data_IF_906943534572
#
_entry.id   IF_906943534572
#
_cell.length_a   1.000
_cell.length_b   1.000
_cell.length_c   1.000
_cell.angle_alpha   90.00
_cell.angle_beta   90.00
_cell.angle_gamma   90.00
#
_symmetry.space_group_name_H-M   'P 1'
#
loop_
_entity.id
_entity.type
_entity.pdbx_description
1 polymer ?
#
# COMPACT_ATOMS: atom_id res chain seq x y z
N UNK A 1 -21.85 -33.57 -95.47
CA UNK A 1 -22.25 -33.25 -96.43
C UNK A 1 -21.75 -31.33 -96.88
N UNK A 2 -21.53 -31.19 -97.75
CA UNK A 2 -21.49 -29.92 -98.43
C UNK A 2 -21.08 -28.24 -97.52
N UNK A 3 -20.00 -28.02 -97.70
CA UNK A 3 -19.93 -26.32 -97.61
C UNK A 3 -20.77 -25.23 -98.88
N UNK A 4 -20.51 -24.21 -98.43
CA UNK A 4 -19.73 -22.58 -97.94
C UNK A 4 -20.20 -21.56 -98.29
N UNK A 5 -19.21 -20.53 -97.78
CA UNK A 5 -19.23 -18.81 -98.48
C UNK A 5 -20.10 -17.78 -97.89
N UNK A 6 -19.74 -16.80 -97.05
CA UNK A 6 -19.49 -15.96 -97.36
C UNK A 6 -18.20 -15.11 -96.36
N UNK A 7 -17.24 -14.46 -97.29
CA UNK A 7 -15.67 -14.22 -96.96
C UNK A 7 -16.30 -12.51 -97.50
N UNK A 8 -15.92 -11.55 -96.00
CA UNK A 8 -15.53 -10.45 -96.17
C UNK A 8 -14.18 -10.19 -95.66
N UNK A 9 -13.71 -9.93 -96.44
CA UNK A 9 -11.75 -9.19 -97.02
C UNK A 9 -12.07 -8.32 -96.62
N UNK A 10 -11.37 -7.11 -95.54
CA UNK A 10 -10.67 -5.97 -95.24
C UNK A 10 -9.62 -5.86 -94.61
N UNK A 11 -8.00 -5.80 -96.14
CA UNK A 11 -6.74 -5.13 -94.90
C UNK A 11 -6.50 -3.84 -94.46
N UNK A 12 -5.79 -3.91 -93.79
CA UNK A 12 -4.47 -2.40 -93.88
C UNK A 12 -5.09 -1.32 -92.77
N UNK A 13 -4.83 -1.51 -91.84
CA UNK A 13 -3.55 -0.26 -91.64
C UNK A 13 -3.41 -0.19 -90.38
N UNK A 14 -2.26 -0.49 -89.49
CA UNK A 14 -1.17 0.15 -88.76
C UNK A 14 -1.65 -0.36 -87.06
N UNK A 15 -0.67 -1.26 -86.59
CA UNK A 15 -0.11 -0.71 -85.19
C UNK A 15 -0.48 0.63 -84.92
N UNK A 16 -1.00 0.74 -83.78
CA UNK A 16 -1.17 1.84 -82.93
C UNK A 16 -1.24 1.61 -81.21
N UNK A 17 -0.05 1.05 -81.11
CA UNK A 17 0.96 0.46 -79.96
C UNK A 17 0.65 2.38 -79.28
N UNK A 18 -0.51 2.44 -78.01
CA UNK A 18 -0.89 3.83 -77.56
C UNK A 18 0.74 3.86 -76.61
N UNK A 19 1.77 4.78 -76.98
CA UNK A 19 2.58 4.82 -76.07
C UNK A 19 1.70 5.65 -74.94
N UNK A 20 2.08 5.01 -73.68
CA UNK A 20 1.81 5.47 -72.23
C UNK A 20 3.00 6.63 -72.24
N UNK A 21 2.80 8.10 -72.54
CA UNK A 21 3.21 8.73 -72.21
C UNK A 21 3.18 9.07 -70.46
N UNK A 22 4.70 8.31 -70.20
CA UNK A 22 5.03 8.67 -69.18
C UNK A 22 5.60 9.49 -68.20
N UNK A 23 4.70 10.67 -68.16
CA UNK A 23 4.40 11.81 -67.40
C UNK A 23 4.92 11.56 -66.24
N UNK A 24 6.36 12.19 -65.41
CA UNK A 24 6.54 11.94 -63.92
C UNK A 24 5.12 12.04 -63.19
N UNK A 25 4.10 12.98 -63.52
CA UNK A 25 3.07 12.77 -62.40
C UNK A 25 2.54 11.57 -61.98
N UNK A 26 2.38 10.36 -63.30
CA UNK A 26 1.44 9.70 -63.22
C UNK A 26 2.27 8.88 -62.73
N UNK A 27 3.49 8.53 -62.44
CA UNK A 27 4.61 7.80 -61.31
C UNK A 27 4.39 7.88 -60.18
N UNK A 28 4.38 9.16 -59.81
CA UNK A 28 4.15 10.11 -58.28
C UNK A 28 2.92 9.69 -57.68
N UNK A 29 1.71 9.85 -58.54
CA UNK A 29 0.49 9.26 -58.01
C UNK A 29 0.42 7.60 -58.11
N UNK A 30 0.84 6.66 -58.78
CA UNK A 30 1.36 5.28 -58.79
C UNK A 30 1.84 5.13 -57.69
N UNK A 31 2.91 5.74 -57.47
CA UNK A 31 3.94 5.54 -56.31
C UNK A 31 3.20 5.99 -54.77
N UNK A 32 2.40 6.96 -54.68
CA UNK A 32 1.36 7.63 -53.56
C UNK A 32 0.29 6.01 -53.62
N UNK A 33 -0.38 5.91 -54.72
CA UNK A 33 -1.09 5.27 -54.38
C UNK A 33 -1.15 3.82 -53.83
N UNK A 34 0.26 3.06 -54.41
CA UNK A 34 0.92 1.82 -53.69
C UNK A 34 0.86 1.96 -52.27
N UNK A 35 2.29 2.99 -51.83
CA UNK A 35 2.23 3.57 -50.63
C UNK A 35 1.11 3.96 -49.84
N UNK A 36 -0.03 4.28 -49.99
CA UNK A 36 -1.18 4.29 -49.36
C UNK A 36 -2.14 3.11 -49.54
N UNK A 37 -2.00 2.28 -50.18
CA UNK A 37 -2.34 0.93 -49.80
C UNK A 37 -1.33 -0.25 -49.27
N UNK A 38 0.07 -0.01 -49.01
CA UNK A 38 0.83 -0.64 -48.54
C UNK A 38 1.11 0.45 -46.96
N UNK A 39 0.24 0.84 -46.43
CA UNK A 39 0.19 1.45 -45.09
C UNK A 39 0.52 0.02 -44.21
N UNK A 40 1.70 -0.09 -43.68
CA UNK A 40 1.85 -1.35 -42.78
C UNK A 40 0.60 -1.92 -41.94
N UNK A 41 -0.17 -3.12 -41.79
CA UNK A 41 -1.10 -2.77 -41.70
C UNK A 41 -0.49 -3.63 -40.08
N UNK A 42 -0.18 -3.52 -39.07
CA UNK A 42 0.19 -4.05 -38.17
C UNK A 42 -0.15 -5.72 -38.11
N UNK A 43 0.70 -6.37 -38.33
CA UNK A 43 0.59 -7.75 -38.25
C UNK A 43 -0.23 -7.65 -36.55
N UNK A 44 -1.13 -9.14 -36.06
CA UNK A 44 -1.61 -9.07 -35.18
C UNK A 44 -0.49 -9.60 -33.82
N UNK A 45 0.60 -10.13 -34.66
CA UNK A 45 2.35 -9.93 -33.73
C UNK A 45 2.74 -8.88 -33.38
N UNK A 46 2.51 -7.80 -34.56
CA UNK A 46 3.27 -6.49 -34.30
C UNK A 46 2.60 -5.47 -33.36
N UNK A 47 1.01 -5.73 -32.79
CA UNK A 47 0.25 -4.90 -32.07
C UNK A 47 0.96 -5.38 -30.51
N UNK A 48 0.95 -6.43 -31.06
CA UNK A 48 1.17 -7.72 -29.29
C UNK A 48 2.26 -7.90 -28.93
N UNK A 49 3.00 -7.42 -29.81
CA UNK A 49 4.37 -7.01 -29.32
C UNK A 49 5.18 -5.48 -28.92
N UNK A 50 4.28 -4.65 -29.60
CA UNK A 50 4.06 -3.23 -28.94
C UNK A 50 3.38 -3.35 -27.55
N UNK A 51 2.19 -3.40 -27.54
CA UNK A 51 1.55 -3.82 -26.35
C UNK A 51 2.30 -4.48 -24.70
N UNK A 52 3.40 -5.66 -25.31
CA UNK A 52 4.21 -5.89 -24.38
C UNK A 52 5.10 -5.26 -23.91
N UNK A 53 6.01 -4.42 -24.94
CA UNK A 53 7.27 -3.74 -24.52
C UNK A 53 6.47 -1.96 -23.58
N UNK A 54 5.24 -1.28 -23.77
CA UNK A 54 4.47 -0.89 -23.00
C UNK A 54 4.45 -1.46 -21.52
N UNK A 55 3.87 -2.38 -21.40
CA UNK A 55 4.22 -3.19 -20.37
C UNK A 55 5.09 -3.59 -19.88
N UNK A 56 6.35 -3.94 -20.37
CA UNK A 56 7.38 -4.20 -19.52
C UNK A 56 8.10 -3.16 -19.45
N UNK A 57 7.98 -0.97 -19.97
CA UNK A 57 8.47 -0.60 -19.60
C UNK A 57 8.30 0.02 -18.16
N UNK A 58 6.09 -0.16 -18.17
CA UNK A 58 5.84 0.19 -16.68
C UNK A 58 5.76 -1.20 -15.66
N UNK A 59 6.51 -1.86 -15.74
CA UNK A 59 6.60 -3.37 -14.97
C UNK A 59 6.95 -2.74 -13.58
N UNK A 60 6.37 -2.99 -12.15
CA UNK A 60 7.03 -2.65 -11.10
C UNK A 60 8.01 -3.80 -10.59
N UNK A 61 9.00 -2.86 -9.89
CA UNK A 61 10.40 -3.73 -8.98
C UNK A 61 9.77 -5.04 -8.11
N UNK A 62 10.54 -5.75 -8.28
CA UNK A 62 10.55 -7.35 -7.62
C UNK A 62 10.48 -6.69 -6.52
N UNK A 63 11.07 -5.59 -5.69
CA UNK A 63 10.97 -5.03 -4.21
C UNK A 63 9.32 -4.83 -3.91
N UNK A 64 9.11 -3.51 -4.64
CA UNK A 64 7.52 -2.97 -4.80
C UNK A 64 6.36 -4.11 -4.70
N UNK A 65 6.86 -5.56 -5.40
CA UNK A 65 6.06 -6.39 -5.41
C UNK A 65 5.69 -7.43 -4.00
N UNK A 66 7.53 -7.12 -2.94
CA UNK A 66 7.13 -7.91 -1.74
C UNK A 66 6.31 -6.64 -1.03
N UNK A 67 6.77 -5.40 -1.28
CA UNK A 67 6.51 -4.53 -0.68
C UNK A 67 4.54 -4.65 -0.10
N UNK A 68 4.04 -4.95 -1.21
CA UNK A 68 2.44 -4.88 -1.96
C UNK A 68 2.23 -6.38 -1.18
N UNK A 69 2.95 -7.15 -0.90
CA UNK A 69 2.62 -8.89 -0.68
C UNK A 69 1.99 -9.36 -1.95
N UNK A 70 2.54 -9.12 -3.04
CA UNK A 70 2.02 -9.67 -4.10
C UNK A 70 3.25 -10.88 -4.27
N UNK A 71 4.53 -10.57 -4.38
CA UNK A 71 5.09 -11.80 -4.68
C UNK A 71 5.49 -11.81 -2.73
N UNK A 72 6.15 -13.01 -2.46
CA UNK A 72 6.62 -13.72 -1.07
C UNK A 72 7.83 -13.49 -0.50
N UNK A 73 8.38 -12.93 0.46
CA UNK A 73 9.35 -12.80 0.60
C UNK A 73 10.25 -13.86 1.15
N UNK A 74 10.07 -14.44 0.45
CA UNK A 74 11.04 -16.43 1.07
C UNK A 74 12.06 -16.71 0.38
N UNK A 75 13.18 -17.12 0.86
CA UNK A 75 14.09 -18.12 0.31
C UNK A 75 14.00 -19.59 0.23
N UNK A 76 12.20 -19.78 0.13
CA UNK A 76 12.02 -20.94 -0.08
C UNK A 76 11.69 -21.35 -1.26
N UNK A 77 12.20 -22.85 -1.71
CA UNK A 77 11.87 -23.03 -2.88
C UNK A 77 9.70 -23.08 -3.61
N UNK A 78 9.56 -22.82 -4.35
CA UNK A 78 8.17 -22.19 -5.11
C UNK A 78 7.20 -23.67 -4.87
N UNK A 79 7.84 -24.46 -4.42
CA UNK A 79 6.83 -25.67 -4.28
C UNK A 79 6.52 -25.86 -2.51
N UNK A 80 7.79 -25.51 -1.80
CA UNK A 80 7.18 -24.99 -0.61
C UNK A 80 6.61 -23.91 -0.12
N UNK A 81 6.46 -22.80 -0.60
CA UNK A 81 5.99 -21.86 0.08
C UNK A 81 4.60 -21.85 0.67
N UNK A 82 3.45 -22.80 -0.06
CA UNK A 82 1.80 -23.08 0.81
C UNK A 82 2.23 -23.63 1.93
N UNK A 83 3.32 -24.57 2.18
CA UNK A 83 3.38 -25.43 3.26
C UNK A 83 3.69 -24.24 4.19
N UNK A 84 4.95 -23.28 4.43
CA UNK A 84 5.62 -22.27 4.97
C UNK A 84 4.64 -21.52 5.32
N UNK A 85 3.73 -20.93 4.79
CA UNK A 85 2.74 -20.24 4.90
C UNK A 85 1.66 -20.81 6.07
N UNK A 86 1.40 -21.96 5.40
CA UNK A 86 0.37 -22.49 6.71
C UNK A 86 1.47 -22.73 8.13
N UNK A 87 2.44 -23.34 8.19
CA UNK A 87 3.29 -23.47 9.39
C UNK A 87 3.14 -22.45 10.37
N UNK A 88 3.24 -21.21 9.26
CA UNK A 88 3.44 -19.53 10.25
C UNK A 88 2.12 -19.29 10.64
N UNK A 89 0.91 -19.34 9.95
CA UNK A 89 -0.44 -19.41 10.59
C UNK A 89 -0.46 -20.34 11.19
N UNK A 90 -0.27 -21.22 11.67
CA UNK A 90 -0.53 -22.42 12.61
C UNK A 90 0.05 -22.43 14.37
N UNK A 91 1.36 -21.90 13.75
CA UNK A 91 2.21 -21.01 14.75
C UNK A 91 1.89 -19.86 15.75
N UNK A 92 0.67 -18.72 14.69
CA UNK A 92 0.30 -17.85 15.25
C UNK A 92 -1.04 -17.94 15.91
N UNK A 93 -1.62 -19.30 15.37
CA UNK A 93 -2.71 -19.79 16.11
C UNK A 93 -2.87 -20.51 17.34
N UNK A 94 -1.50 -20.89 17.68
CA UNK A 94 -0.90 -21.35 18.48
C UNK A 94 -0.67 -20.65 19.77
N UNK A 95 0.02 -19.67 19.87
CA UNK A 95 0.83 -18.56 19.96
C UNK A 95 -0.35 -17.62 20.38
N UNK A 96 -1.25 -17.31 19.77
CA UNK A 96 -2.74 -16.58 20.17
C UNK A 96 -3.68 -17.32 21.27
N UNK A 97 -3.29 -18.42 20.76
CA UNK A 97 -4.17 -19.51 21.41
C UNK A 97 -3.70 -19.26 23.03
N UNK A 98 -2.47 -19.79 23.17
CA UNK A 98 -1.96 -19.77 24.77
C UNK A 98 -2.09 -18.33 25.18
N UNK A 99 -1.83 -17.33 24.58
CA UNK A 99 -2.01 -16.05 25.80
C UNK A 99 -3.37 -15.73 25.24
N UNK A 100 -4.81 -16.08 25.16
CA UNK A 100 -6.07 -16.10 25.79
C UNK A 100 -6.30 -16.79 26.56
N UNK A 101 -5.61 -17.97 26.63
CA UNK A 101 -5.51 -18.66 27.96
C UNK A 101 -4.94 -17.93 29.35
N UNK A 102 -4.04 -17.32 29.03
CA UNK A 102 -3.40 -16.69 30.34
C UNK A 102 -4.10 -15.09 30.09
N UNK A 103 -4.90 -14.67 29.71
CA UNK A 103 -5.45 -13.25 29.42
C UNK A 103 -5.52 -13.06 30.62
N UNK A 104 -4.64 -12.02 31.08
CA UNK A 104 -5.15 -11.19 32.88
C UNK A 104 -6.42 -10.42 32.64
N UNK A 105 -7.35 -10.86 33.96
CA UNK A 105 -8.85 -9.85 34.29
C UNK A 105 -8.33 -8.19 34.10
N UNK A 106 -9.27 -7.23 33.72
CA UNK A 106 -9.32 -5.59 33.74
C UNK A 106 -8.28 -5.41 34.96
N UNK A 107 -9.16 -6.24 36.18
CA UNK A 107 -8.85 -6.04 37.73
C UNK A 107 -7.62 -6.02 38.21
N UNK A 108 -6.85 -7.24 37.45
CA UNK A 108 -5.30 -7.74 37.63
C UNK A 108 -4.54 -6.44 37.02
N UNK A 109 -5.05 -5.62 35.89
CA UNK A 109 -4.31 -4.69 34.68
C UNK A 109 -4.58 -3.03 35.50
N UNK A 110 -5.06 -3.06 36.47
CA UNK A 110 -5.89 -2.29 37.03
C UNK A 110 -5.06 -2.26 38.67
N UNK A 111 -4.68 -3.20 39.19
CA UNK A 111 -3.58 -3.43 40.41
C UNK A 111 -1.85 -2.96 39.60
N UNK A 112 -2.05 -3.91 38.98
CA UNK A 112 -0.30 -3.72 38.24
C UNK A 112 -0.26 -1.91 37.75
N UNK A 113 -1.16 -1.60 38.14
CA UNK A 113 -1.10 -0.36 37.17
C UNK A 113 -1.23 0.32 36.07
N UNK A 114 -1.47 -0.64 35.05
CA UNK A 114 -1.39 -0.27 33.52
C UNK A 114 -2.70 -0.12 33.04
N UNK A 115 -3.99 -0.40 33.40
CA UNK A 115 -4.93 0.22 33.49
C UNK A 115 -5.12 1.49 34.64
N UNK A 116 -6.07 2.82 34.30
CA UNK A 116 -6.68 3.17 35.31
C UNK A 116 -7.54 3.02 36.04
N UNK A 117 -8.10 3.12 37.29
CA UNK A 117 -9.24 2.12 38.00
C UNK A 117 -10.32 3.54 38.20
N UNK A 118 -10.74 3.96 36.79
CA UNK A 118 -11.81 4.44 35.92
C UNK A 118 -12.95 4.15 35.22
N UNK A 119 -14.07 4.38 35.41
CA UNK A 119 -15.48 3.85 34.94
C UNK A 119 -15.20 5.24 33.79
N UNK A 120 -14.80 5.66 33.12
CA UNK A 120 -14.58 6.82 32.22
C UNK A 120 -14.47 6.32 30.23
N UNK A 121 -15.22 6.69 29.91
CA UNK A 121 -14.76 5.91 28.39
C UNK A 121 -13.60 6.39 27.96
N UNK A 122 -12.88 5.22 27.29
CA UNK A 122 -11.72 5.05 26.48
C UNK A 122 -11.22 6.79 26.37
N UNK A 123 -11.63 7.20 25.25
CA UNK A 123 -11.45 8.50 25.11
C UNK A 123 -11.56 9.97 26.27
N UNK A 124 -11.99 9.43 27.49
CA UNK A 124 -11.79 10.67 28.24
C UNK A 124 -11.15 10.23 29.43
N UNK A 125 -10.67 9.16 29.50
CA UNK A 125 -9.65 8.47 30.70
C UNK A 125 -8.58 9.13 30.72
N UNK A 126 -7.34 9.95 29.39
CA UNK A 126 -6.10 10.66 29.82
C UNK A 126 -7.26 12.30 30.38
N UNK A 127 -7.87 12.71 29.92
CA UNK A 127 -8.43 14.12 30.53
C UNK A 127 -8.79 13.93 31.82
N UNK A 128 -9.22 12.69 32.66
CA UNK A 128 -9.75 12.39 33.50
C UNK A 128 -9.01 12.57 34.55
N UNK A 129 -7.86 11.74 33.85
CA UNK A 129 -6.56 11.48 34.88
C UNK A 129 -5.59 12.66 35.12
N UNK A 130 -5.67 13.56 34.04
CA UNK A 130 -4.70 15.12 34.13
C UNK A 130 -5.70 16.01 35.00
N UNK A 131 -6.87 16.13 35.20
CA UNK A 131 -7.56 16.94 36.06
C UNK A 131 -7.41 16.21 37.60
N UNK A 132 -7.34 15.36 37.53
CA UNK A 132 -7.04 14.32 39.12
C UNK A 132 -5.72 14.58 39.24
N UNK A 133 -5.31 14.43 38.80
CA UNK A 133 -3.77 15.35 39.26
C UNK A 133 -3.93 16.65 39.46
N UNK A 134 -4.21 17.53 38.75
CA UNK A 134 -4.41 19.12 39.29
C UNK A 134 -4.68 19.46 40.08
N UNK A 135 -6.36 18.61 40.49
CA UNK A 135 -6.88 18.51 41.71
C UNK A 135 -6.57 18.11 43.13
N UNK A 136 -5.51 16.85 42.64
CA UNK A 136 -4.45 16.74 43.95
C UNK A 136 -3.34 17.59 43.93
N UNK A 137 -2.62 18.34 43.11
CA UNK A 137 -1.58 19.63 43.01
C UNK A 137 -2.30 20.51 44.23
N UNK A 138 -3.48 20.95 43.38
CA UNK A 138 -3.66 22.20 44.30
C UNK A 138 -4.50 21.68 45.64
N UNK A 139 -5.17 20.83 46.15
CA UNK A 139 -5.29 20.25 47.45
C UNK A 139 -4.11 19.92 48.41
N UNK A 140 -3.08 19.33 47.85
CA UNK A 140 -1.78 19.57 48.54
C UNK A 140 -0.84 20.52 48.70
N UNK A 141 -1.11 21.85 47.51
CA UNK A 141 -0.31 22.96 48.20
C UNK A 141 -0.90 23.56 48.97
N UNK A 142 -2.62 23.69 49.30
CA UNK A 142 -3.36 24.43 50.19
C UNK A 142 -3.35 23.55 51.70
N UNK A 143 -2.71 22.54 51.48
CA UNK A 143 -2.40 21.72 53.13
C UNK A 143 -0.76 21.85 53.18
N UNK A 144 0.30 22.05 52.34
CA UNK A 144 1.56 22.38 52.63
C UNK A 144 1.53 23.76 53.11
N UNK A 145 0.96 25.33 52.61
CA UNK A 145 0.76 26.14 53.07
C UNK A 145 0.11 26.04 54.68
N UNK A 146 -0.82 25.48 55.13
CA UNK A 146 -1.25 25.73 56.33
C UNK A 146 -0.40 24.14 57.50
N UNK A 147 0.71 23.77 57.21
CA UNK A 147 1.61 23.01 57.62
C UNK A 147 1.64 23.48 59.05
N UNK A 148 1.37 23.05 60.27
CA UNK A 148 1.48 23.45 61.61
C UNK A 148 3.28 23.24 61.56
N UNK A 149 3.33 23.82 62.41
CA UNK A 149 4.78 23.75 62.60
C UNK A 149 5.18 23.39 64.06
N UNK A 150 6.98 22.61 64.23
CA UNK A 150 7.23 21.95 65.00
C UNK A 150 6.43 22.21 66.31
N UNK A 151 6.82 23.44 66.73
CA UNK A 151 6.11 24.28 68.29
C UNK A 151 4.91 23.82 68.92
N UNK A 152 3.91 24.12 67.67
CA UNK A 152 2.38 23.52 67.96
C UNK A 152 2.58 22.42 68.19
N UNK A 153 3.55 21.65 67.38
CA UNK A 153 3.22 19.80 67.68
C UNK A 153 3.25 19.69 68.78
N UNK A 154 4.76 20.12 69.24
CA UNK A 154 5.02 19.97 70.63
C UNK A 154 4.05 20.41 71.57
N UNK A 155 3.51 21.97 71.94
CA UNK A 155 2.13 21.64 71.84
C UNK A 155 1.22 20.87 72.67
N UNK A 156 1.01 20.18 71.49
CA UNK A 156 -0.29 19.26 70.99
C UNK A 156 0.15 18.16 71.72
N UNK A 157 0.96 17.85 71.89
CA UNK A 157 1.74 16.18 72.47
C UNK A 157 2.16 15.81 71.75
N UNK A 158 2.22 15.85 70.65
CA UNK A 158 2.45 15.14 69.34
C UNK A 158 3.94 14.91 69.05
N UNK A 159 4.93 15.86 69.25
CA UNK A 159 6.34 15.72 69.27
C UNK A 159 6.93 16.43 70.97
N UNK A 160 8.53 15.38 71.20
CA UNK A 160 9.12 15.55 71.93
C UNK A 160 10.16 17.29 71.46
N UNK A 161 10.40 17.84 72.83
CA UNK A 161 11.21 18.70 72.34
C UNK A 161 12.50 18.43 72.32
N UNK A 162 13.31 17.50 72.15
CA UNK A 162 14.10 16.97 71.57
C UNK A 162 14.21 16.22 70.45
N UNK A 163 13.06 16.10 69.72
CA UNK A 163 12.49 15.45 68.36
C UNK A 163 12.46 16.88 67.66
N UNK A 164 12.60 17.43 68.28
CA UNK A 164 12.51 19.07 67.08
C UNK A 164 13.41 19.19 66.24
N UNK A 165 12.70 19.10 65.07
CA UNK A 165 13.35 18.96 63.60
C UNK A 165 14.20 20.39 63.20
N UNK A 166 13.86 21.52 63.89
CA UNK A 166 14.79 22.96 63.93
C UNK A 166 15.69 22.62 64.54
N UNK A 167 15.77 22.16 65.56
CA UNK A 167 16.94 22.01 66.59
C UNK A 167 17.76 20.71 66.57
N UNK A 168 18.55 20.37 65.60
CA UNK A 168 19.41 19.00 65.76
C UNK A 168 19.99 18.87 67.02
N UNK A 169 20.19 17.89 66.68
CA UNK A 169 21.14 17.28 68.18
C UNK A 169 22.67 17.33 67.50
#
# INVERSE_FOLDING_TARGET
MFSPVLYLWHPGLFDYFIPLLLTPNTLLTIITYYNVLHRTVPSPTSERRNSLEKHLQTRPDMQDLKNRHILLDTNVAPALQSARQELDRQRATDSLKKNLEKRPDKDELVERNILPATSAAPALQAHAQELKRHMLADNLEHKIQNRPQPEELISQGILSEDENPRSPV
#
